data_IF_762444351714
#
_entry.id   IF_762444351714
#
_cell.length_a   1.000
_cell.length_b   1.000
_cell.length_c   1.000
_cell.angle_alpha   90.00
_cell.angle_beta   90.00
_cell.angle_gamma   90.00
#
_symmetry.space_group_name_H-M   'P 1'
#
loop_
_entity.id
_entity.type
_entity.pdbx_description
1 polymer ?
#
# COMPACT_ATOMS: atom_id res chain seq x y z
N UNK A 1 19.27 4.00 10.23
CA UNK A 1 20.05 4.95 9.58
C UNK A 1 21.64 4.47 9.95
N UNK A 2 21.92 4.17 11.15
CA UNK A 2 23.40 3.39 11.61
C UNK A 2 23.79 2.15 10.61
N UNK A 3 22.82 1.23 10.87
CA UNK A 3 23.34 -0.31 9.97
C UNK A 3 23.10 -0.25 8.94
N UNK A 4 22.00 -0.25 8.21
CA UNK A 4 21.92 -0.23 6.78
C UNK A 4 21.62 1.00 5.64
N UNK A 5 21.74 2.05 5.71
CA UNK A 5 21.57 3.36 5.20
C UNK A 5 23.01 3.33 4.72
N UNK A 6 23.19 3.39 3.15
CA UNK A 6 21.88 3.66 1.70
C UNK A 6 21.65 2.54 1.54
N UNK A 7 21.45 0.98 2.02
CA UNK A 7 20.63 0.15 1.51
C UNK A 7 19.09 0.61 1.12
N UNK A 8 18.13 -0.13 0.57
CA UNK A 8 16.77 -0.15 0.32
C UNK A 8 16.33 -0.41 1.71
N UNK A 9 16.94 -1.39 2.91
CA UNK A 9 16.17 -2.22 3.91
C UNK A 9 17.14 -2.75 4.56
N UNK A 10 16.63 -3.03 5.90
CA UNK A 10 17.48 -3.86 6.70
C UNK A 10 17.81 -5.10 7.04
N UNK A 11 18.68 -6.10 7.30
CA UNK A 11 18.55 -7.31 7.71
C UNK A 11 18.72 -6.86 9.24
N UNK A 12 17.11 -7.40 10.08
CA UNK A 12 16.89 -6.86 11.13
C UNK A 12 17.90 -8.30 12.40
N UNK A 13 18.48 -9.12 11.44
CA UNK A 13 18.86 -9.92 13.04
C UNK A 13 20.66 -9.88 12.49
N UNK A 14 21.16 -9.77 11.59
CA UNK A 14 22.71 -9.58 11.24
C UNK A 14 23.08 -8.12 11.22
N UNK A 15 21.91 -6.81 11.68
CA UNK A 15 22.04 -5.33 11.08
C UNK A 15 22.98 -4.77 10.21
N UNK A 16 22.62 -5.59 9.00
CA UNK A 16 23.09 -4.84 7.53
C UNK A 16 22.06 -4.20 6.68
N UNK A 17 22.65 -3.65 5.93
CA UNK A 17 21.78 -3.10 4.71
C UNK A 17 21.86 -4.35 3.73
N UNK A 18 20.27 -4.56 2.83
CA UNK A 18 19.65 -5.05 1.99
C UNK A 18 19.37 -4.27 1.10
N UNK A 19 20.18 -4.56 0.11
CA UNK A 19 19.49 -4.00 -1.66
C UNK A 19 19.19 -5.19 -2.59
N UNK A 20 18.99 -4.80 -3.50
CA UNK A 20 18.35 -6.28 -4.74
C UNK A 20 19.70 -7.17 -4.92
N UNK A 21 19.12 -8.47 -5.06
CA UNK A 21 19.80 -9.76 -5.60
C UNK A 21 20.24 -9.50 -7.06
N UNK A 22 21.71 -8.98 -6.67
CA UNK A 22 22.47 -8.59 -8.13
C UNK A 22 23.21 -10.27 -8.62
N UNK A 23 22.82 -11.16 -7.46
CA UNK A 23 23.77 -12.78 -8.25
C UNK A 23 22.43 -13.24 -9.11
N UNK A 24 21.41 -13.31 -8.47
CA UNK A 24 20.26 -13.08 -9.68
C UNK A 24 19.08 -12.24 -9.68
N UNK A 25 18.90 -12.13 -10.88
CA UNK A 25 18.16 -11.16 -11.49
C UNK A 25 16.58 -11.52 -11.78
N UNK A 26 17.04 -12.79 -11.61
CA UNK A 26 14.79 -13.37 -11.26
C UNK A 26 14.35 -13.51 -10.27
N UNK A 27 15.12 -13.15 -8.93
CA UNK A 27 14.71 -12.92 -8.00
C UNK A 27 13.27 -11.83 -7.58
N UNK A 28 12.48 -12.08 -8.59
CA UNK A 28 11.65 -10.99 -8.92
C UNK A 28 10.91 -10.60 -6.87
N UNK A 29 10.67 -11.95 -5.83
CA UNK A 29 10.27 -11.62 -4.28
C UNK A 29 11.23 -10.52 -3.70
N UNK A 30 12.16 -10.08 -4.46
CA UNK A 30 13.30 -9.11 -3.37
C UNK A 30 13.22 -8.02 -4.38
N UNK A 31 13.75 -7.93 -6.19
CA UNK A 31 14.10 -7.32 -6.65
C UNK A 31 12.90 -6.16 -7.50
N UNK A 32 11.57 -6.84 -7.69
CA UNK A 32 10.46 -5.80 -8.01
C UNK A 32 10.33 -4.55 -6.72
N UNK A 33 11.19 -4.62 -5.70
CA UNK A 33 10.73 -3.90 -4.65
C UNK A 33 11.90 -2.86 -4.40
N UNK A 34 13.07 -3.64 -4.47
CA UNK A 34 14.44 -2.96 -4.09
C UNK A 34 15.36 -2.66 -5.59
N UNK A 35 15.61 -1.38 -5.66
CA UNK A 35 16.28 -0.77 -6.36
C UNK A 35 17.46 0.17 -6.45
N UNK A 36 17.77 0.11 -5.60
CA UNK A 36 19.08 0.99 -4.61
C UNK A 36 18.52 1.97 -4.59
N UNK A 37 17.62 2.62 -4.53
CA UNK A 37 17.30 4.15 -3.84
C UNK A 37 16.54 4.42 -2.98
N UNK A 38 17.60 4.11 -1.69
CA UNK A 38 16.83 4.41 -0.69
C UNK A 38 15.34 4.27 0.45
N UNK A 39 14.98 3.01 -0.32
CA UNK A 39 13.54 2.74 -0.03
C UNK A 39 13.30 2.69 1.07
N UNK A 40 13.56 2.70 1.80
CA UNK A 40 13.07 2.36 3.46
C UNK A 40 13.49 3.79 4.16
N UNK A 41 14.52 4.68 3.90
CA UNK A 41 14.31 5.95 3.98
C UNK A 41 13.29 7.16 3.40
N UNK A 42 13.07 6.67 1.86
CA UNK A 42 12.08 7.08 1.34
C UNK A 42 10.42 7.16 1.88
N UNK A 43 10.17 5.88 2.35
CA UNK A 43 8.99 5.16 2.31
C UNK A 43 8.61 5.67 3.65
N UNK A 44 9.68 6.25 5.00
CA UNK A 44 9.57 6.26 6.22
C UNK A 44 9.29 7.83 6.63
N UNK A 45 9.75 8.85 5.36
CA UNK A 45 9.75 10.25 5.27
C UNK A 45 8.56 11.18 6.47
N UNK A 46 7.35 10.72 5.93
CA UNK A 46 5.60 11.16 6.44
C UNK A 46 5.69 10.35 7.39
N UNK A 47 6.18 9.56 8.24
CA UNK A 47 5.77 8.50 9.48
C UNK A 47 7.02 9.69 10.33
N UNK A 48 8.48 9.98 9.79
CA UNK A 48 8.90 11.03 10.51
C UNK A 48 8.03 11.94 11.07
N UNK A 49 7.37 12.92 9.86
CA UNK A 49 6.36 14.09 10.39
C UNK A 49 4.97 13.78 11.04
N UNK A 50 4.73 12.53 10.60
CA UNK A 50 3.27 11.49 11.89
C UNK A 50 3.82 12.10 13.21
N UNK A 51 5.17 11.51 13.44
CA UNK A 51 5.64 11.58 14.87
C UNK A 51 5.94 12.69 15.42
N UNK A 52 5.80 13.83 15.23
CA UNK A 52 6.50 15.59 15.43
C UNK A 52 7.51 15.62 15.55
N UNK A 53 8.87 14.66 15.01
CA UNK A 53 10.00 14.39 14.58
C UNK A 53 10.80 16.00 13.35
N UNK A 54 10.67 17.17 13.49
CA UNK A 54 10.55 17.97 12.77
C UNK A 54 12.01 17.61 11.97
N UNK A 55 13.05 17.75 13.08
CA UNK A 55 14.79 17.79 13.05
C UNK A 55 14.90 16.37 12.14
N UNK A 56 14.65 15.05 12.34
CA UNK A 56 15.10 14.01 12.04
C UNK A 56 13.97 14.17 10.26
N UNK A 57 13.07 14.98 10.43
CA UNK A 57 12.12 14.89 9.25
C UNK A 57 13.12 15.84 8.02
N UNK A 58 13.99 16.71 8.71
CA UNK A 58 14.60 17.78 8.03
C UNK A 58 15.77 16.96 7.45
N UNK A 59 16.55 16.07 8.32
CA UNK A 59 17.66 15.53 8.12
C UNK A 59 17.41 13.85 7.09
N UNK A 60 16.28 13.65 7.12
CA UNK A 60 16.04 12.61 6.67
C UNK A 60 15.88 12.87 5.19
N UNK A 61 14.94 14.05 4.60
CA UNK A 61 15.03 14.52 3.54
C UNK A 61 16.15 15.43 2.66
N UNK A 62 16.87 15.93 3.32
CA UNK A 62 18.60 16.34 3.03
C UNK A 62 19.59 14.50 2.74
N UNK A 63 19.07 13.65 3.76
CA UNK A 63 19.72 12.55 3.03
C UNK A 63 19.45 11.78 1.82
N UNK A 64 18.07 12.11 1.71
CA UNK A 64 17.36 11.67 0.61
C UNK A 64 18.19 12.64 -0.83
N UNK A 65 18.16 13.62 -0.84
CA UNK A 65 18.55 14.35 -1.65
C UNK A 65 19.85 14.77 -1.69
N UNK A 66 20.83 14.20 -0.81
CA UNK A 66 22.12 14.49 -0.92
C UNK A 66 22.76 12.74 -1.77
N UNK A 67 21.61 11.38 -1.44
CA UNK A 67 22.00 10.11 -1.58
C UNK A 67 21.45 9.72 -2.92
N UNK A 68 20.07 10.11 -3.13
CA UNK A 68 19.33 9.69 -4.21
C UNK A 68 19.44 11.46 -5.37
N UNK A 69 20.18 10.98 -6.25
CA UNK A 69 20.29 12.65 -7.28
C UNK A 69 19.13 12.64 -8.64
N UNK A 70 18.55 11.45 -8.96
CA UNK A 70 18.03 11.11 -9.96
C UNK A 70 17.34 9.41 -9.90
N UNK A 71 16.45 8.86 -10.72
CA UNK A 71 15.94 7.53 -10.83
C UNK A 71 16.77 6.91 -12.24
N UNK A 72 17.65 7.71 -12.59
CA UNK A 72 18.45 6.83 -13.90
C UNK A 72 19.45 5.87 -13.41
N UNK A 73 18.59 4.54 -12.71
CA UNK A 73 19.39 3.31 -12.19
C UNK A 73 18.98 2.19 -12.99
N UNK A 74 19.73 1.20 -13.21
CA UNK A 74 19.79 0.72 -14.24
C UNK A 74 18.93 -0.80 -13.44
N UNK A 75 17.63 -0.98 -13.03
CA UNK A 75 17.15 -1.81 -11.87
C UNK A 75 15.56 -1.87 -12.74
N UNK A 76 15.29 -3.22 -13.02
CA UNK A 76 13.92 -3.78 -13.22
C UNK A 76 12.90 -4.20 -11.74
N UNK A 77 12.17 -3.02 -12.50
CA UNK A 77 11.21 -2.82 -10.85
C UNK A 77 9.86 -3.16 -11.10
N UNK A 78 8.76 -3.10 -10.08
CA UNK A 78 7.66 -3.74 -10.08
C UNK A 78 6.72 -2.59 -10.19
N UNK A 79 5.95 -1.80 -11.28
CA UNK A 79 5.37 -0.26 -11.36
C UNK A 79 4.27 -0.15 -10.22
N UNK A 80 3.82 -1.51 -9.59
CA UNK A 80 2.70 -1.10 -8.35
C UNK A 80 3.65 -0.83 -7.31
N UNK A 81 4.72 -1.24 -7.27
CA UNK A 81 5.43 -1.18 -5.77
C UNK A 81 6.31 0.23 -5.57
N UNK A 82 6.64 0.29 -6.61
CA UNK A 82 7.47 1.52 -7.05
C UNK A 82 5.85 2.87 -7.14
N UNK A 83 4.91 2.49 -7.45
CA UNK A 83 4.13 3.47 -7.24
C UNK A 83 3.88 3.77 -5.78
N UNK A 84 3.69 3.08 -5.00
CA UNK A 84 2.84 3.17 -3.59
C UNK A 84 4.15 3.38 -2.50
N UNK A 85 5.02 3.28 -2.97
CA UNK A 85 6.32 3.39 -1.96
C UNK A 85 7.34 4.43 -2.50
N UNK A 86 7.73 4.66 -2.89
CA UNK A 86 8.94 5.38 -4.00
C UNK A 86 8.08 6.67 -4.15
N UNK A 87 6.89 6.48 -5.43
CA UNK A 87 6.28 7.92 -5.74
C UNK A 87 5.37 8.52 -4.29
N UNK A 88 4.69 7.60 -4.05
CA UNK A 88 3.70 7.83 -2.59
C UNK A 88 4.50 8.60 -1.86
N UNK A 89 5.67 7.99 -1.28
CA UNK A 89 6.78 8.96 -0.25
C UNK A 89 7.28 10.01 -0.18
N UNK A 90 7.61 10.25 -1.70
CA UNK A 90 8.09 11.24 -2.25
C UNK A 90 7.01 12.53 -2.08
N UNK A 91 5.98 11.97 -2.81
CA UNK A 91 5.11 12.93 -3.10
C UNK A 91 4.85 13.38 -1.72
N UNK A 92 4.40 12.33 -0.76
CA UNK A 92 4.08 12.68 0.63
C UNK A 92 4.69 13.65 1.86
N UNK A 93 6.16 13.04 1.49
CA UNK A 93 6.76 14.38 1.88
C UNK A 93 7.06 15.41 1.24
N UNK A 94 6.85 15.97 0.37
CA UNK A 94 7.13 16.81 -0.41
C UNK A 94 5.39 17.59 -0.24
N UNK A 95 4.61 17.33 0.14
CA UNK A 95 3.31 18.20 0.48
C UNK A 95 3.22 18.26 1.99
N UNK A 96 3.82 17.20 2.75
CA UNK A 96 4.15 17.51 4.36
C UNK A 96 5.10 19.01 4.06
N UNK A 97 5.99 18.96 3.65
CA UNK A 97 7.69 19.85 3.87
C UNK A 97 6.78 21.65 3.12
N UNK A 98 6.01 21.37 2.39
CA UNK A 98 5.63 22.55 1.90
C UNK A 98 4.21 23.22 2.29
N UNK A 99 3.72 22.81 2.99
CA UNK A 99 2.32 23.00 3.83
C UNK A 99 2.02 23.92 4.13
N UNK A 100 1.45 24.90 3.33
CA UNK A 100 1.09 26.30 4.33
C UNK A 100 0.28 26.20 5.65
N UNK A 101 -0.10 25.50 5.65
CA UNK A 101 -1.11 25.43 6.87
C UNK A 101 -0.14 25.22 7.84
N UNK A 102 0.96 24.17 7.56
CA UNK A 102 2.05 24.15 8.50
C UNK A 102 1.62 22.30 9.65
N UNK A 103 0.29 21.92 8.83
CA UNK A 103 -0.43 20.49 9.75
C UNK A 103 -0.10 19.80 10.70
N UNK A 104 1.22 20.17 10.06
CA UNK A 104 2.33 18.59 10.88
C UNK A 104 3.06 19.33 11.93
N UNK A 105 3.65 20.70 11.56
CA UNK A 105 4.52 21.65 11.63
C UNK A 105 6.04 21.29 11.36
N UNK A 106 5.59 21.10 9.84
CA UNK A 106 6.98 20.29 9.20
C UNK A 106 7.17 20.90 8.42
N UNK A 107 6.61 21.83 8.05
CA UNK A 107 7.11 23.13 6.82
C UNK A 107 8.74 23.47 6.85
N UNK A 108 9.05 22.99 5.47
CA UNK A 108 10.69 23.14 5.32
C UNK A 108 11.34 24.27 4.16
N UNK A 109 10.31 24.84 3.39
CA UNK A 109 10.24 25.89 2.10
C UNK A 109 10.57 27.76 2.80
N UNK A 110 10.21 27.66 4.37
CA UNK A 110 9.83 28.51 4.76
C UNK A 110 11.55 29.89 4.61
N UNK A 111 12.65 28.86 4.77
CA UNK A 111 13.81 29.28 4.72
C UNK A 111 14.78 29.23 3.48
N UNK A 112 14.17 29.00 2.52
CA UNK A 112 15.21 28.32 0.85
C UNK A 112 15.81 27.42 1.17
N UNK A 113 15.66 26.47 2.39
CA UNK A 113 16.31 25.08 2.64
C UNK A 113 15.65 24.06 1.89
N UNK A 114 14.39 24.10 1.48
CA UNK A 114 13.72 23.48 0.42
C UNK A 114 13.67 24.02 -0.50
N UNK A 115 13.69 23.39 -1.37
CA UNK A 115 12.73 23.92 -3.09
C UNK A 115 12.34 23.26 -4.68
N UNK A 116 11.42 22.41 -3.84
CA UNK A 116 10.58 21.03 -4.16
C UNK A 116 11.49 19.93 -4.88
N UNK A 117 13.00 19.69 -4.02
CA UNK A 117 13.68 18.85 -4.82
C UNK A 117 12.74 17.22 -4.75
N UNK A 118 12.24 17.11 -3.44
CA UNK A 118 11.46 15.96 -3.68
C UNK A 118 10.43 15.88 -4.92
N UNK A 119 9.67 16.60 -5.33
CA UNK A 119 8.66 16.76 -6.34
C UNK A 119 9.29 16.45 -7.53
N UNK A 120 11.09 17.44 -8.15
CA UNK A 120 11.61 16.69 -9.30
C UNK A 120 11.78 15.64 -9.12
N UNK A 121 12.35 14.55 -8.07
CA UNK A 121 12.78 13.03 -8.04
C UNK A 121 11.35 12.64 -8.11
N UNK A 122 10.60 12.68 -7.57
CA UNK A 122 8.87 11.85 -8.18
C UNK A 122 8.57 12.15 -9.49
N UNK A 123 8.65 13.56 -9.81
CA UNK A 123 8.63 13.64 -11.11
C UNK A 123 9.55 12.86 -12.32
N UNK A 124 10.50 12.63 -11.82
CA UNK A 124 11.34 11.79 -12.64
C UNK A 124 11.25 9.97 -12.96
N UNK A 125 10.85 9.99 -11.75
CA UNK A 125 10.45 8.63 -11.32
C UNK A 125 9.01 8.46 -12.09
N UNK A 126 8.33 9.19 -12.20
CA UNK A 126 6.69 8.96 -12.89
C UNK A 126 7.52 8.90 -14.60
N UNK A 127 8.05 9.80 -14.94
CA UNK A 127 8.53 9.47 -16.29
C UNK A 127 9.17 8.13 -16.89
N UNK A 128 10.03 7.78 -15.96
CA UNK A 128 10.48 5.87 -15.97
C UNK A 128 9.57 5.17 -16.21
N UNK A 129 8.28 5.57 -15.24
CA UNK A 129 7.44 4.06 -14.89
C UNK A 129 6.59 4.80 -16.30
N UNK A 130 5.89 5.63 -17.22
CA UNK A 130 5.50 5.72 -18.45
C UNK A 130 5.66 4.54 -19.32
N UNK A 131 7.02 4.14 -19.39
CA UNK A 131 7.26 3.53 -20.89
C UNK A 131 6.10 2.03 -20.52
N UNK A 132 6.08 1.91 -19.42
CA UNK A 132 5.23 0.48 -18.87
C UNK A 132 3.36 0.89 -19.66
N UNK A 133 3.05 1.86 -19.53
CA UNK A 133 1.20 2.36 -19.81
C UNK A 133 2.15 2.81 -21.29
N UNK A 134 2.60 3.45 -21.86
CA UNK A 134 2.80 3.64 -23.53
C UNK A 134 3.11 2.80 -24.36
N UNK A 135 3.54 1.62 -24.05
CA UNK A 135 4.11 0.52 -24.82
C UNK A 135 3.31 -0.43 -24.68
N UNK A 136 1.79 -0.31 -23.84
CA UNK A 136 1.00 -1.38 -23.87
C UNK A 136 0.12 -1.35 -25.01
N UNK A 137 -0.32 -2.35 -25.52
CA UNK A 137 -1.66 -2.44 -26.61
C UNK A 137 -3.39 -2.20 -25.84
N UNK A 138 -3.38 -1.70 -25.03
CA UNK A 138 -4.95 -1.09 -24.65
C UNK A 138 -4.54 0.15 -23.06
N UNK A 139 -3.35 1.00 -22.48
CA UNK A 139 -3.08 1.38 -21.70
C UNK A 139 -2.93 0.66 -20.28
N UNK A 140 -3.04 -0.53 -20.35
CA UNK A 140 -2.62 -1.44 -19.04
C UNK A 140 -1.39 -2.04 -18.75
N UNK A 141 -0.78 -1.13 -17.35
CA UNK A 141 0.38 -0.75 -17.29
C UNK A 141 1.67 -2.37 -17.82
N UNK A 142 2.09 -2.69 -18.32
CA UNK A 142 2.58 -4.02 -17.48
C UNK A 142 3.58 -4.04 -16.42
N UNK A 143 3.24 -4.93 -15.52
CA UNK A 143 3.70 -4.99 -14.54
C UNK A 143 5.11 -4.85 -13.86
N UNK A 144 5.86 -4.64 -14.37
CA UNK A 144 7.19 -3.95 -14.62
C UNK A 144 7.83 -3.44 -15.53
N UNK A 145 8.98 -2.67 -15.16
CA UNK A 145 9.79 -1.71 -16.19
C UNK A 145 11.48 -1.61 -15.72
N UNK A 146 12.34 -1.23 -16.22
CA UNK A 146 12.96 -0.63 -16.20
C UNK A 146 13.53 0.62 -16.00
N UNK A 147 14.22 0.99 -15.02
CA UNK A 147 13.94 2.71 -14.71
C UNK A 147 14.80 3.40 -15.51
N UNK A 148 15.91 2.67 -16.37
CA UNK A 148 17.05 3.29 -16.86
C UNK A 148 16.50 3.12 -18.67
N UNK A 149 16.25 2.10 -18.71
CA UNK A 149 16.08 1.29 -20.19
C UNK A 149 14.24 1.66 -20.66
N UNK A 150 13.50 1.51 -20.04
CA UNK A 150 12.17 1.69 -20.57
C UNK A 150 11.78 0.19 -20.05
N UNK A 151 10.40 -0.37 -20.93
CA UNK A 151 10.21 -1.79 -20.93
C UNK A 151 10.79 -2.36 -21.27
N UNK A 152 11.24 -3.91 -20.79
CA UNK A 152 12.65 -4.79 -21.58
C UNK A 152 11.76 -5.89 -22.57
N UNK A 153 12.74 -5.92 -23.71
CA UNK A 153 12.10 -6.32 -24.59
C UNK A 153 11.81 -8.03 -24.25
N UNK A 154 10.95 -8.67 -24.53
CA UNK A 154 9.70 -9.63 -24.14
C UNK A 154 9.57 -10.22 -22.73
N UNK A 155 9.43 -8.56 -22.05
CA UNK A 155 8.63 -8.28 -21.12
C UNK A 155 7.10 -9.06 -20.91
N UNK A 156 6.87 -9.81 -19.60
CA UNK A 156 5.37 -10.48 -19.60
C UNK A 156 3.88 -9.88 -19.69
N UNK A 157 3.48 -10.38 -19.92
CA UNK A 157 1.84 -9.11 -20.35
C UNK A 157 1.07 -9.65 -18.66
N UNK A 158 1.74 -10.58 -17.92
CA UNK A 158 0.65 -10.13 -16.58
C UNK A 158 0.84 -9.70 -15.91
N UNK A 159 0.16 -8.93 -15.00
CA UNK A 159 -0.41 -8.34 -14.06
C UNK A 159 -1.67 -8.60 -12.90
N UNK A 160 -2.18 -7.99 -12.40
CA UNK A 160 -3.02 -8.07 -11.22
C UNK A 160 -3.93 -6.97 -11.26
N UNK A 161 -5.14 -7.37 -10.87
CA UNK A 161 -6.42 -6.05 -10.53
C UNK A 161 -5.38 -5.01 -10.08
N UNK A 162 -5.18 -5.44 -8.49
CA UNK A 162 -4.01 -4.39 -7.75
C UNK A 162 -3.09 -3.66 -8.30
N UNK A 163 -1.89 -4.49 -8.93
CA UNK A 163 -1.16 -3.80 -9.63
C UNK A 163 -1.53 -2.53 -11.12
N UNK A 164 -2.73 -2.58 -11.73
CA UNK A 164 -2.96 -1.83 -12.60
C UNK A 164 -4.15 -0.90 -11.94
N UNK A 165 -5.04 -0.96 -10.94
CA UNK A 165 -5.85 -0.14 -10.57
C UNK A 165 -5.83 0.88 -8.87
N UNK A 166 -4.42 0.44 -8.74
CA UNK A 166 -3.56 1.41 -7.07
C UNK A 166 -2.53 2.12 -7.60
N UNK A 167 -3.04 3.06 -8.62
CA UNK A 167 -1.81 4.16 -9.23
C UNK A 167 -2.30 5.31 -9.38
N UNK A 168 -3.50 5.39 -9.10
CA UNK A 168 -4.12 6.68 -9.11
C UNK A 168 -4.07 7.86 -8.68
N UNK A 169 -3.76 7.75 -7.36
CA UNK A 169 -3.55 8.56 -6.61
C UNK A 169 -2.79 9.36 -6.41
N UNK A 170 -1.18 8.62 -6.33
CA UNK A 170 -0.04 8.77 -6.67
C UNK A 170 0.07 10.06 -7.83
N UNK A 171 -0.38 9.31 -8.89
CA UNK A 171 0.31 9.84 -10.34
C UNK A 171 -0.96 10.90 -10.78
N UNK A 172 -2.40 10.76 -9.83
CA UNK A 172 -3.10 11.94 -9.45
C UNK A 172 -2.51 13.08 -9.15
N UNK A 173 -2.02 13.06 -7.89
CA UNK A 173 -1.38 13.82 -7.00
C UNK A 173 0.04 14.36 -7.93
N UNK A 174 0.81 13.75 -8.47
CA UNK A 174 1.93 13.78 -9.47
C UNK A 174 1.33 15.10 -10.46
N UNK A 175 0.79 14.78 -11.23
CA UNK A 175 -0.37 15.90 -11.96
C UNK A 175 -0.49 16.97 -11.58
N UNK A 176 -1.67 16.94 -10.28
CA UNK A 176 -1.64 18.04 -10.07
C UNK A 176 -0.76 19.20 -9.01
N UNK A 177 0.57 18.49 -8.75
CA UNK A 177 1.76 18.85 -8.25
C UNK A 177 2.49 19.68 -9.37
N UNK A 178 2.76 18.53 -10.87
CA UNK A 178 3.57 19.62 -11.55
C UNK A 178 2.89 19.90 -13.03
N UNK A 179 1.56 20.16 -12.60
CA UNK A 179 0.78 20.66 -13.42
C UNK A 179 0.57 19.74 -15.20
N UNK A 180 1.07 18.28 -15.07
CA UNK A 180 1.40 17.19 -15.71
C UNK A 180 0.66 16.72 -16.26
N UNK A 181 -0.54 16.49 -16.79
CA UNK A 181 -2.05 15.82 -16.87
C UNK A 181 -1.56 14.37 -17.68
N UNK A 182 -0.05 14.39 -18.15
CA UNK A 182 -0.18 12.69 -18.71
C UNK A 182 0.07 11.71 -17.33
N UNK A 183 0.21 12.00 -16.31
CA UNK A 183 0.80 10.81 -14.93
C UNK A 183 -0.73 10.40 -14.85
N UNK A 184 -1.66 11.68 -14.48
CA UNK A 184 -3.39 11.61 -14.24
C UNK A 184 -3.98 10.68 -15.31
N UNK A 185 -3.97 11.00 -16.64
CA UNK A 185 -4.21 10.02 -17.78
C UNK A 185 -4.12 8.94 -17.71
N UNK A 186 -3.05 8.11 -17.87
CA UNK A 186 -1.96 6.98 -17.87
C UNK A 186 -3.05 6.20 -16.78
N UNK A 187 -2.87 6.85 -15.73
CA UNK A 187 -3.56 6.27 -14.06
C UNK A 187 -5.37 5.67 -14.98
N UNK A 188 -6.26 7.01 -15.17
CA UNK A 188 -7.32 6.90 -15.20
C UNK A 188 -7.87 5.79 -16.31
N UNK A 189 -6.99 6.06 -17.49
CA UNK A 189 -7.25 4.91 -18.75
C UNK A 189 -6.54 3.51 -18.36
N UNK A 190 -5.83 3.03 -17.43
CA UNK A 190 -5.51 2.16 -16.89
C UNK A 190 -6.64 1.47 -15.94
N UNK A 191 -7.04 2.07 -15.24
CA UNK A 191 -8.24 2.00 -14.56
C UNK A 191 -9.59 1.75 -14.61
N UNK A 192 -9.61 2.80 -15.97
CA UNK A 192 -10.93 2.22 -16.93
C UNK A 192 -10.65 1.04 -17.87
N UNK A 193 -9.46 0.83 -18.35
CA UNK A 193 -9.99 -0.50 -19.09
C UNK A 193 -9.83 -1.79 -18.06
N UNK A 194 -9.38 -1.41 -16.96
CA UNK A 194 -9.67 -2.73 -15.81
C UNK A 194 -10.90 -2.98 -15.79
N UNK A 195 -11.74 -1.99 -15.39
CA UNK A 195 -13.31 -1.77 -15.21
C UNK A 195 -14.07 -2.61 -15.89
N UNK A 196 -13.67 -2.37 -17.33
CA UNK A 196 -14.17 -3.27 -18.57
C UNK A 196 -14.30 -5.11 -18.39
N UNK A 197 -13.30 -5.49 -17.57
CA UNK A 197 -12.52 -6.38 -17.81
C UNK A 197 -13.35 -7.33 -16.50
N UNK A 198 -14.31 -7.03 -15.74
CA UNK A 198 -15.05 -7.40 -14.61
C UNK A 198 -15.98 -8.68 -15.54
N UNK A 199 -16.52 -9.49 -14.97
CA UNK A 199 -17.23 -10.30 -14.44
C UNK A 199 -18.56 -9.74 -14.45
N UNK A 200 -20.00 -10.77 -15.41
CA UNK A 200 -21.24 -10.34 -14.96
C UNK A 200 -21.69 -10.09 -13.56
N UNK A 201 -20.87 -10.41 -12.69
CA UNK A 201 -21.53 -10.33 -11.17
C UNK A 201 -20.31 -9.07 -10.74
N UNK A 202 -19.58 -8.34 -11.68
CA UNK A 202 -18.70 -7.25 -11.12
C UNK A 202 -18.05 -7.22 -10.50
N UNK A 203 -17.08 -8.77 -10.22
CA UNK A 203 -16.12 -9.27 -9.80
C UNK A 203 -14.80 -9.16 -10.47
N UNK A 204 -13.44 -8.75 -10.06
CA UNK A 204 -12.33 -8.99 -10.76
C UNK A 204 -11.47 -9.87 -10.73
N UNK A 205 -11.04 -10.48 -11.51
CA UNK A 205 -9.72 -11.85 -11.47
C UNK A 205 -8.36 -11.22 -10.53
N UNK A 206 -7.64 -12.12 -10.18
CA UNK A 206 -6.83 -11.93 -9.56
C UNK A 206 -5.36 -11.48 -10.51
N UNK A 207 -5.17 -12.33 -11.38
CA UNK A 207 -4.32 -12.12 -12.34
C UNK A 207 -4.48 -12.47 -13.95
N UNK A 208 -4.28 -10.88 -14.69
CA UNK A 208 -4.92 -10.65 -15.90
C UNK A 208 -3.66 -10.40 -16.73
N UNK A 209 -4.02 -11.32 -18.19
CA UNK A 209 -2.90 -10.81 -19.19
C UNK A 209 -3.09 -9.85 -20.13
N UNK A 210 -2.68 -8.87 -20.25
CA UNK A 210 -3.10 -7.56 -21.16
C UNK A 210 -3.04 -7.95 -22.60
N UNK A 211 -2.39 -8.77 -22.87
CA UNK A 211 -2.27 -9.10 -24.12
C UNK A 211 -3.35 -9.59 -25.06
N UNK A 212 -3.61 -10.69 -24.10
CA UNK A 212 -5.16 -11.18 -24.70
C UNK A 212 -6.15 -10.93 -24.02
N UNK A 213 -6.23 -9.63 -23.41
CA UNK A 213 -7.03 -9.33 -22.60
C UNK A 213 -8.04 -10.15 -21.52
N UNK A 214 -7.28 -10.89 -20.47
CA UNK A 214 -7.82 -12.42 -20.35
C UNK A 214 -7.44 -12.31 -18.92
N UNK A 215 -8.62 -12.87 -17.94
CA UNK A 215 -8.07 -13.22 -16.46
C UNK A 215 -7.29 -14.94 -17.15
N UNK A 216 -6.34 -14.68 -15.85
CA UNK A 216 -5.40 -15.95 -16.05
C UNK A 216 -5.44 -16.83 -14.60
N UNK A 217 -6.01 -15.99 -13.54
CA UNK A 217 -6.58 -16.70 -12.50
C UNK A 217 -7.56 -16.22 -11.92
N UNK A 218 -8.83 -16.55 -12.49
CA UNK A 218 -10.20 -16.02 -12.13
C UNK A 218 -10.62 -16.36 -10.80
N UNK A 219 -9.66 -15.82 -9.60
CA UNK A 219 -10.40 -15.98 -8.35
C UNK A 219 -10.16 -14.27 -7.83
N UNK A 220 -11.51 -14.06 -7.19
CA UNK A 220 -11.54 -13.09 -6.77
C UNK A 220 -11.58 -12.78 -5.60
N UNK A 221 -12.02 -11.68 -4.62
CA UNK A 221 -11.58 -12.28 -2.99
C UNK A 221 -11.63 -10.52 -2.46
N UNK A 222 -11.19 -10.42 -1.35
CA UNK A 222 -10.43 -9.10 -0.48
C UNK A 222 -9.19 -9.52 -0.77
N UNK A 223 -8.16 -10.22 -1.06
CA UNK A 223 -6.50 -10.07 -0.53
C UNK A 223 -5.99 -10.02 -2.15
N UNK A 224 -4.74 -10.71 -1.48
CA UNK A 224 -3.68 -10.62 -2.31
C UNK A 224 -3.55 -10.37 -3.98
N UNK A 225 -3.98 -9.04 -4.15
CA UNK A 225 -3.91 -9.33 -6.04
C UNK A 225 -5.02 -8.32 -6.45
N UNK A 226 -6.46 -8.04 -5.69
CA UNK A 226 -7.45 -8.07 -6.12
C UNK A 226 -7.81 -6.67 -4.56
N UNK A 227 -7.61 -6.59 -3.82
CA UNK A 227 -7.41 -5.97 -2.29
C UNK A 227 -7.32 -4.27 -2.58
N UNK A 228 -6.41 -3.85 -3.21
CA UNK A 228 -6.05 -1.96 -3.48
C UNK A 228 -6.90 -1.48 -4.11
N UNK A 229 -7.41 -2.21 -5.37
CA UNK A 229 -8.12 -1.80 -6.21
C UNK A 229 -9.37 -0.94 -5.78
N UNK A 230 -10.07 -2.09 -5.12
CA UNK A 230 -11.40 -1.96 -4.43
C UNK A 230 -11.03 -0.19 -3.11
N UNK A 231 -9.89 -0.09 -2.44
CA UNK A 231 -9.32 0.73 -2.00
C UNK A 231 -9.20 2.26 -2.72
N UNK A 232 -8.70 2.34 -4.33
CA UNK A 232 -8.46 3.35 -4.75
C UNK A 232 -9.83 3.64 -5.36
N UNK A 233 -10.97 2.39 -5.27
CA UNK A 233 -11.73 3.36 -6.07
C UNK A 233 -12.86 4.00 -5.11
N UNK A 234 -12.88 3.56 -4.19
CA UNK A 234 -13.03 4.46 -2.89
C UNK A 234 -12.51 5.93 -2.67
N UNK A 235 -11.20 5.69 -1.94
CA UNK A 235 -9.92 6.49 -1.95
C UNK A 235 -10.00 7.75 -3.31
N UNK A 236 -10.56 7.20 -4.30
CA UNK A 236 -10.00 8.20 -5.50
C UNK A 236 -11.42 9.00 -5.50
N UNK A 237 -12.58 8.87 -5.05
CA UNK A 237 -13.41 9.54 -4.93
C UNK A 237 -13.00 10.56 -3.56
N UNK A 238 -13.10 10.04 -2.79
CA UNK A 238 -12.99 11.31 -1.70
C UNK A 238 -11.65 12.11 -2.30
N UNK A 239 -10.62 11.36 -2.93
CA UNK A 239 -9.62 12.51 -3.00
C UNK A 239 -9.78 13.71 -4.50
N UNK A 240 -10.38 13.08 -5.77
CA UNK A 240 -10.86 13.66 -6.49
C UNK A 240 -12.39 14.34 -6.91
N UNK A 241 -12.56 13.79 -5.60
CA UNK A 241 -14.58 14.62 -5.61
C UNK A 241 -15.71 13.78 -7.01
N UNK A 242 -15.09 12.73 -7.53
CA UNK A 242 -15.70 12.33 -8.59
C UNK A 242 -16.30 10.93 -8.62
N UNK A 243 -17.77 11.35 -8.82
CA UNK A 243 -18.64 10.22 -8.34
C UNK A 243 -18.41 8.63 -9.20
N UNK A 244 -18.07 8.89 -9.98
CA UNK A 244 -17.74 8.12 -11.28
C UNK A 244 -16.93 6.76 -10.03
N UNK A 245 -16.20 6.97 -9.19
CA UNK A 245 -15.16 5.92 -8.54
C UNK A 245 -16.09 5.42 -7.67
N UNK A 246 -17.08 6.58 -6.73
CA UNK A 246 -17.75 5.93 -6.06
C UNK A 246 -18.87 5.02 -6.28
N UNK A 247 -19.66 5.08 -7.42
CA UNK A 247 -20.26 4.51 -7.94
C UNK A 247 -19.95 3.40 -8.62
N UNK A 248 -18.41 3.25 -8.81
CA UNK A 248 -17.47 2.06 -8.75
C UNK A 248 -17.07 1.18 -8.01
N UNK A 249 -16.99 2.11 -6.84
CA UNK A 249 -16.48 1.18 -5.18
C UNK A 249 -18.32 0.77 -5.02
N UNK A 250 -19.49 1.25 -4.95
CA UNK A 250 -20.50 0.85 -4.70
C UNK A 250 -20.56 -0.34 -5.16
N UNK A 251 -20.52 -0.70 -6.60
CA UNK A 251 -20.71 -2.01 -7.78
C UNK A 251 -20.05 -3.21 -7.27
N UNK A 252 -18.34 -2.32 -7.07
CA UNK A 252 -17.86 -3.71 -7.01
C UNK A 252 -18.16 -4.45 -5.19
N UNK A 253 -18.19 -2.90 -4.19
CA UNK A 253 -18.52 -3.94 -2.92
C UNK A 253 -19.61 -4.31 -2.67
N UNK A 254 -20.79 -4.13 -3.36
CA UNK A 254 -22.31 -4.82 -3.46
C UNK A 254 -21.59 -6.61 -3.71
N UNK A 255 -20.67 -6.34 -4.45
CA UNK A 255 -20.94 -7.79 -5.15
C UNK A 255 -19.71 -8.51 -4.06
N UNK A 256 -18.73 -8.01 -3.68
CA UNK A 256 -18.21 -9.12 -2.74
C UNK A 256 -18.82 -9.28 -1.28
N UNK A 257 -19.62 -8.09 -0.99
CA UNK A 257 -21.15 -8.46 0.30
C UNK A 257 -22.14 -9.76 -0.43
N UNK A 258 -22.45 -9.79 -1.53
CA UNK A 258 -23.36 -10.49 -2.16
C UNK A 258 -22.55 -11.78 -2.76
N UNK A 259 -21.48 -12.07 -2.91
CA UNK A 259 -21.23 -13.45 -3.70
C UNK A 259 -19.48 -13.66 -2.61
N UNK A 260 -18.64 -13.04 -1.90
CA UNK A 260 -17.56 -13.36 -1.09
C UNK A 260 -18.18 -13.45 0.58
N UNK A 261 -18.81 -12.67 0.85
CA UNK A 261 -19.18 -12.68 2.76
C UNK A 261 -19.76 -13.89 2.67
N UNK A 262 -19.45 -14.46 4.04
CA UNK A 262 -20.07 -15.53 4.25
C UNK A 262 -21.45 -14.82 4.94
N UNK A 263 -22.52 -15.86 4.42
CA UNK A 263 -23.72 -15.29 4.87
C UNK A 263 -24.45 -16.09 6.13
N UNK A 264 -23.32 -17.15 6.90
CA UNK A 264 -23.77 -17.22 7.91
C UNK A 264 -23.62 -16.71 9.21
N UNK A 265 -22.21 -16.27 9.41
CA UNK A 265 -21.81 -15.18 10.53
C UNK A 265 -21.27 -13.95 10.29
N UNK A 266 -21.28 -13.47 8.62
CA UNK A 266 -20.39 -12.51 7.84
C UNK A 266 -19.24 -12.32 8.37
N UNK A 267 -18.45 -12.68 9.41
CA UNK A 267 -17.34 -13.26 10.10
C UNK A 267 -15.87 -13.35 8.48
N UNK A 268 -16.16 -13.59 7.28
CA UNK A 268 -15.04 -13.86 6.53
C UNK A 268 -15.19 -13.74 4.86
N UNK A 269 -15.00 -13.15 4.32
CA UNK A 269 -14.91 -12.69 2.85
C UNK A 269 -14.31 -13.77 2.06
N UNK A 270 -14.52 -15.02 1.57
CA UNK A 270 -14.23 -16.34 0.72
C UNK A 270 -14.18 -15.73 -0.85
N UNK A 271 -12.19 -16.16 -0.77
CA UNK A 271 -12.02 -16.73 -2.20
C UNK A 271 -13.07 -17.42 -3.25
N UNK A 272 -13.70 -16.17 -4.31
CA UNK A 272 -14.90 -17.01 -5.45
C UNK A 272 -13.95 -17.21 -6.89
N UNK A 273 -14.97 -17.84 -7.38
CA UNK A 273 -14.51 -17.64 -8.84
C UNK A 273 -14.86 -15.97 -9.65
N UNK A 274 -14.93 -16.04 -9.99
CA UNK A 274 -15.15 -14.35 -10.59
C UNK A 274 -16.73 -14.45 -11.46
N UNK A 275 -16.42 -15.45 -12.12
CA UNK A 275 -17.94 -15.69 -13.37
C UNK A 275 -18.79 -16.26 -12.93
N UNK A 276 -18.61 -17.15 -11.89
CA UNK A 276 -19.54 -18.25 -11.50
C UNK A 276 -20.07 -18.13 -9.47
N UNK A 277 -18.75 -17.20 -9.02
CA UNK A 277 -18.95 -16.98 -7.16
C UNK A 277 -18.91 -18.42 -6.85
N UNK A 278 -18.31 -19.38 -7.48
CA UNK A 278 -18.53 -20.69 -6.33
C UNK A 278 -17.31 -20.39 -5.55
N UNK A 279 -16.98 -21.10 -4.65
CA UNK A 279 -15.49 -20.54 -3.51
C UNK A 279 -14.92 -21.84 -4.43
N UNK A 280 -14.08 -20.98 -4.34
CA UNK A 280 -12.60 -21.33 -5.18
C UNK A 280 -11.58 -21.68 -4.31
N UNK A 281 -11.40 -21.52 -3.25
CA UNK A 281 -10.54 -21.97 -1.99
C UNK A 281 -11.02 -21.43 -0.42
N UNK A 282 -10.80 -21.96 0.37
CA UNK A 282 -11.15 -21.48 1.82
C UNK A 282 -10.30 -20.92 2.95
N UNK A 283 -9.11 -20.35 2.11
CA UNK A 283 -8.35 -19.53 2.55
C UNK A 283 -8.06 -18.48 2.59
N UNK A 284 -7.32 -17.81 3.54
CA UNK A 284 -7.41 -16.29 3.34
C UNK A 284 -6.32 -15.66 3.70
N UNK A 285 -5.90 -14.74 3.24
CA UNK A 285 -4.28 -13.79 2.77
C UNK A 285 -4.31 -12.83 4.45
N UNK A 286 -3.16 -12.29 5.20
CA UNK A 286 -2.87 -11.53 6.02
C UNK A 286 -3.19 -10.15 5.04
N UNK A 287 -3.16 -9.75 3.72
CA UNK A 287 -3.35 -8.55 3.49
C UNK A 287 -5.06 -8.03 3.18
N UNK A 288 -5.87 -9.22 3.33
CA UNK A 288 -7.43 -9.68 3.22
C UNK A 288 -7.67 -8.66 4.73
N UNK A 289 -6.61 -8.71 5.91
CA UNK A 289 -6.94 -7.62 7.04
C UNK A 289 -7.52 -6.26 6.95
N UNK A 290 -6.50 -5.57 5.84
CA UNK A 290 -7.40 -4.22 5.25
C UNK A 290 -8.54 -3.83 5.31
N UNK A 291 -9.48 -5.18 4.86
CA UNK A 291 -10.57 -4.63 4.25
C UNK A 291 -11.85 -4.22 5.38
N UNK A 292 -11.35 -4.65 6.56
CA UNK A 292 -12.06 -3.45 7.75
C UNK A 292 -12.31 -2.41 7.75
N UNK A 293 -11.38 -1.76 7.48
CA UNK A 293 -10.33 -0.61 7.69
C UNK A 293 -11.01 0.19 6.56
N UNK A 294 -11.40 -0.35 5.03
CA UNK A 294 -12.01 0.17 3.82
C UNK A 294 -13.43 -0.01 4.41
N UNK A 295 -14.19 -0.96 5.00
CA UNK A 295 -15.58 -1.31 5.15
C UNK A 295 -15.74 0.44 5.69
N UNK A 296 -14.79 0.58 7.11
CA UNK A 296 -15.32 1.33 7.88
C UNK A 296 -15.29 2.81 6.89
N UNK A 297 -14.28 3.30 6.32
CA UNK A 297 -14.14 4.30 5.30
C UNK A 297 -15.75 4.38 4.17
N UNK A 298 -16.01 3.05 4.05
CA UNK A 298 -17.35 3.11 3.23
C UNK A 298 -18.52 3.41 4.22
N UNK A 299 -18.64 3.57 5.70
CA UNK A 299 -19.53 3.69 6.74
C UNK A 299 -20.36 2.30 6.59
N UNK A 300 -19.62 0.96 6.45
CA UNK A 300 -20.14 -0.33 6.79
C UNK A 300 -19.47 -0.28 8.26
N UNK A 301 -19.53 0.18 9.63
CA UNK A 301 -18.58 0.04 10.76
C UNK A 301 -19.50 -1.36 11.15
N UNK A 302 -20.67 -1.67 11.32
CA UNK A 302 -21.65 -3.03 11.78
C UNK A 302 -20.28 -4.02 11.26
N UNK A 303 -20.36 -4.04 9.64
CA UNK A 303 -20.13 -4.88 8.83
C UNK A 303 -18.27 -5.02 9.21
N UNK A 304 -17.89 -3.93 9.36
CA UNK A 304 -16.19 -4.11 9.88
C UNK A 304 -15.89 -4.65 11.37
N UNK A 305 -16.44 -4.05 11.85
CA UNK A 305 -16.30 -4.95 13.25
C UNK A 305 -16.82 -6.40 13.31
N UNK A 306 -17.41 -7.09 12.44
CA UNK A 306 -18.01 -8.70 12.10
C UNK A 306 -16.48 -8.94 11.74
N UNK A 307 -16.23 -8.44 10.32
CA UNK A 307 -15.11 -9.18 9.59
C UNK A 307 -13.60 -9.34 10.28
N UNK A 308 -13.72 -7.98 11.26
CA UNK A 308 -12.45 -7.83 12.40
C UNK A 308 -12.07 -8.79 13.07
N UNK A 309 -13.35 -9.37 13.63
CA UNK A 309 -12.58 -10.42 14.87
C UNK A 309 -12.52 -11.82 14.02
N UNK A 310 -12.66 -11.76 13.13
CA UNK A 310 -11.91 -13.31 12.42
C UNK A 310 -10.39 -13.06 12.67
N UNK A 311 -9.65 -11.96 11.94
CA UNK A 311 -8.46 -11.55 12.15
C UNK A 311 -7.64 -11.70 13.78
N UNK A 312 -8.51 -10.75 14.45
CA UNK A 312 -8.53 -10.90 16.04
C UNK A 312 -8.18 -12.48 16.46
N UNK A 313 -9.01 -13.20 16.00
CA UNK A 313 -9.50 -14.77 16.49
C UNK A 313 -7.83 -15.30 16.34
N UNK A 314 -7.53 -14.87 14.97
CA UNK A 314 -6.12 -15.79 14.36
C UNK A 314 -4.83 -15.05 15.60
N UNK A 315 -5.03 -13.68 15.58
CA UNK A 315 -3.89 -12.79 15.77
C UNK A 315 -4.01 -13.34 17.74
N UNK A 316 -4.73 -13.26 18.19
CA UNK A 316 -4.54 -14.23 19.61
C UNK A 316 -4.34 -15.24 19.92
N UNK A 317 -4.56 -16.67 19.20
CA UNK A 317 -4.37 -17.67 18.99
C UNK A 317 -2.85 -17.81 18.24
N UNK A 318 -1.80 -17.04 17.61
CA UNK A 318 -0.36 -17.15 16.89
C UNK A 318 0.23 -16.13 17.15
N UNK A 319 0.15 -15.22 17.71
CA UNK A 319 0.29 -13.59 18.09
C UNK A 319 0.72 -13.20 16.70
N UNK A 320 0.58 -13.52 15.73
CA UNK A 320 0.68 -12.83 14.63
C UNK A 320 -0.25 -13.27 12.96
N UNK A 321 -0.42 -12.81 12.05
CA UNK A 321 -1.73 -13.23 11.19
C UNK A 321 -0.31 -14.20 10.10
N UNK A 322 -0.65 -15.49 9.96
CA UNK A 322 -0.37 -15.87 8.72
C UNK A 322 -0.46 -15.48 7.72
N UNK A 323 0.41 -15.81 6.60
CA UNK A 323 0.52 -15.11 5.64
C UNK A 323 -0.98 -15.64 4.79
N UNK A 324 -0.71 -17.10 4.82
CA UNK A 324 -2.23 -17.79 4.84
C UNK A 324 -2.85 -18.36 5.66
N UNK A 325 -3.85 -18.51 6.23
CA UNK A 325 -4.93 -19.23 7.14
C UNK A 325 -5.77 -20.09 6.36
N UNK A 326 -6.19 -20.88 6.65
CA UNK A 326 -6.75 -22.18 5.92
C UNK A 326 -8.70 -21.91 6.79
N UNK A 327 -9.52 -21.74 6.82
CA UNK A 327 -11.02 -21.63 7.50
C UNK A 327 -11.50 -22.48 7.76
N UNK A 328 -11.13 -23.29 6.95
CA UNK A 328 -11.65 -24.55 7.29
C UNK A 328 -11.04 -25.63 8.22
N UNK A 329 -9.50 -25.57 7.75
CA UNK A 329 -8.69 -26.26 8.68
C UNK A 329 -8.39 -25.59 9.83
N UNK A 330 -8.72 -24.24 9.88
CA UNK A 330 -8.35 -23.54 10.96
C UNK A 330 -6.59 -23.82 11.44
N UNK A 331 -6.34 -23.67 10.09
CA UNK A 331 -4.43 -23.35 10.10
C UNK A 331 -3.76 -23.27 9.48
N UNK A 332 -2.74 -22.32 9.63
CA UNK A 332 -2.05 -21.89 8.55
C UNK A 332 -1.50 -22.62 7.12
N UNK A 333 -2.07 -22.14 6.11
CA UNK A 333 -0.93 -23.07 4.75
C UNK A 333 0.00 -22.36 4.59
N UNK A 334 0.02 -20.97 4.76
CA UNK A 334 1.45 -20.67 4.58
C UNK A 334 1.73 -19.79 5.96
N UNK A 335 3.00 -20.13 6.56
CA UNK A 335 3.04 -20.18 7.90
C UNK A 335 3.84 -18.69 8.62
N UNK A 336 4.33 -18.02 7.29
CA UNK A 336 5.54 -16.73 7.40
C UNK A 336 4.47 -15.81 8.14
N UNK A 337 4.68 -14.76 8.61
CA UNK A 337 4.15 -13.37 8.86
C UNK A 337 5.14 -12.16 8.31
N UNK A 338 5.33 -11.04 7.72
CA UNK A 338 6.61 -10.34 7.58
C UNK A 338 6.15 -8.89 8.12
N UNK A 339 5.21 -8.92 9.68
CA UNK A 339 5.11 -7.60 10.11
C UNK A 339 4.09 -7.08 9.18
N UNK A 340 3.14 -7.38 8.50
CA UNK A 340 1.86 -6.81 7.98
C UNK A 340 0.82 -6.03 8.46
N UNK A 341 0.84 -4.94 7.81
CA UNK A 341 0.35 -3.43 8.35
C UNK A 341 -1.05 -4.08 8.86
N UNK A 342 -1.63 -4.72 7.80
CA UNK A 342 -2.82 -4.45 7.11
C UNK A 342 -4.10 -4.39 8.45
N UNK A 343 -3.97 -5.33 9.33
CA UNK A 343 -4.76 -5.64 10.52
C UNK A 343 -4.54 -4.38 11.49
N UNK A 344 -3.53 -3.75 11.85
CA UNK A 344 -3.06 -3.15 12.45
C UNK A 344 -3.91 -1.34 11.51
N UNK A 345 -4.27 -1.61 10.54
CA UNK A 345 -4.66 -0.27 9.53
C UNK A 345 -5.86 -0.19 9.89
N UNK A 346 -6.60 -1.74 10.41
CA UNK A 346 -8.09 -1.91 10.40
C UNK A 346 -8.47 -1.52 12.13
N UNK A 347 -7.69 -2.00 12.74
CA UNK A 347 -7.31 -1.69 14.24
C UNK A 347 -7.82 -0.13 14.21
N UNK A 348 -6.78 0.85 13.74
CA UNK A 348 -6.60 1.92 13.64
C UNK A 348 -8.21 2.39 13.50
N UNK A 349 -8.62 2.43 11.86
CA UNK A 349 -9.64 2.79 11.30
C UNK A 349 -11.18 2.76 12.32
N UNK A 350 -11.54 1.63 13.16
CA UNK A 350 -12.52 0.91 13.92
C UNK A 350 -12.06 1.54 15.41
N UNK A 351 -11.20 1.75 15.74
CA UNK A 351 -11.23 2.94 17.02
C UNK A 351 -11.44 4.28 16.56
N UNK A 352 -11.13 4.72 15.86
CA UNK A 352 -11.01 5.97 15.45
C UNK A 352 -12.91 6.54 14.91
N UNK A 353 -13.59 5.77 14.30
CA UNK A 353 -14.83 5.43 13.94
C UNK A 353 -15.96 5.33 15.44
N UNK A 354 -15.51 4.15 16.29
CA UNK A 354 -16.35 3.34 17.11
C UNK A 354 -15.66 4.14 18.52
N UNK A 355 -14.72 4.67 18.65
CA UNK A 355 -14.14 5.57 20.05
C UNK A 355 -13.87 4.22 21.22
N UNK A 356 -14.63 2.88 20.56
CA UNK A 356 -14.01 1.91 21.63
C UNK A 356 -12.71 1.51 22.07
N UNK A 357 -12.71 1.22 23.46
CA UNK A 357 -11.21 0.93 24.09
C UNK A 357 -10.86 -0.31 23.80
N UNK A 358 -11.63 -1.48 23.41
CA UNK A 358 -11.21 -2.80 22.65
C UNK A 358 -10.21 -2.88 21.53
N UNK A 359 -10.08 -1.40 20.57
CA UNK A 359 -9.12 -1.72 20.11
C UNK A 359 -7.87 -1.32 20.12
N UNK A 360 -8.12 0.05 21.52
CA UNK A 360 -6.67 0.38 22.07
C UNK A 360 -5.98 -1.23 22.75
N UNK A 361 -6.85 -1.57 23.34
CA UNK A 361 -6.19 -3.13 24.11
C UNK A 361 -5.68 -4.02 23.06
N UNK A 362 -6.50 -4.21 21.80
CA UNK A 362 -5.47 -4.83 20.46
C UNK A 362 -4.41 -4.35 19.92
N UNK A 363 -4.33 -2.96 20.37
CA UNK A 363 -3.53 -2.23 20.11
C UNK A 363 -2.05 -2.79 20.91
N UNK A 364 -2.10 -2.82 22.10
CA UNK A 364 -1.48 -3.22 23.35
C UNK A 364 -1.03 -4.29 22.95
N UNK A 365 -1.58 -5.28 22.99
CA UNK A 365 -1.46 -6.77 22.68
C UNK A 365 -0.62 -6.85 21.14
N UNK A 366 -0.94 -5.98 20.12
CA UNK A 366 -0.08 -6.11 18.85
C UNK A 366 1.21 -5.35 19.80
N UNK A 367 1.72 -4.57 20.36
CA UNK A 367 3.06 -3.99 20.92
C UNK A 367 3.65 -4.83 21.69
N UNK A 368 2.88 -5.73 22.52
CA UNK A 368 3.32 -6.39 23.38
C UNK A 368 4.14 -7.56 22.25
N UNK A 369 3.46 -8.35 21.58
CA UNK A 369 3.92 -9.30 20.24
C UNK A 369 5.01 -8.94 19.67
N UNK A 370 5.14 -7.91 19.19
CA UNK A 370 6.12 -7.16 18.16
C UNK A 370 7.49 -7.16 19.20
N UNK A 371 7.38 -6.14 20.08
CA UNK A 371 8.67 -5.94 21.10
C UNK A 371 9.19 -7.29 21.55
N UNK A 372 8.03 -8.37 21.92
CA UNK A 372 8.77 -10.08 22.92
C UNK A 372 8.98 -10.93 21.99
N UNK A 373 8.63 -10.96 20.58
CA UNK A 373 8.79 -12.00 19.39
C UNK A 373 9.89 -11.41 18.07
N UNK A 374 9.12 -10.04 18.33
CA UNK A 374 10.08 -9.86 16.88
C UNK A 374 11.16 -8.23 16.83
N UNK A 375 11.21 -8.40 17.70
CA UNK A 375 12.37 -7.02 18.02
C UNK A 375 13.93 -7.71 18.07
N UNK A 376 14.53 -6.84 17.16
CA UNK A 376 16.24 -7.26 17.70
C UNK A 376 17.08 -5.95 17.94
N UNK A 377 18.30 -6.39 17.71
CA UNK A 377 19.15 -5.32 18.64
C UNK A 377 19.13 -3.82 17.16
N UNK A 378 18.70 -4.18 15.93
CA UNK A 378 18.66 -2.81 15.07
C UNK A 378 17.43 -2.80 14.54
N UNK A 379 16.21 -3.58 14.68
CA UNK A 379 14.79 -3.59 14.31
C UNK A 379 13.96 -4.30 14.49
N UNK A 380 12.76 -4.60 13.93
CA UNK A 380 12.44 -5.81 13.76
C UNK A 380 12.32 -6.61 12.86
N UNK A 381 11.74 -8.19 13.00
CA UNK A 381 12.23 -9.29 11.84
C UNK A 381 10.86 -9.92 11.85
N UNK A 382 10.87 -10.24 10.81
CA UNK A 382 9.84 -11.16 10.80
C UNK A 382 9.36 -12.91 11.24
N UNK A 383 8.82 -13.61 11.26
CA UNK A 383 8.23 -14.62 11.92
C UNK A 383 8.16 -15.44 10.40
N UNK A 384 9.26 -16.71 10.38
CA UNK A 384 9.29 -17.27 9.60
C UNK A 384 7.74 -18.90 9.60
N UNK A 385 7.87 -18.66 10.76
CA UNK A 385 6.37 -19.81 11.44
C UNK A 385 5.46 -19.54 12.65
N UNK A 386 4.75 -19.20 12.55
CA UNK A 386 3.67 -18.69 13.62
C UNK A 386 3.61 -19.46 14.48
N UNK A 387 3.73 -21.26 14.39
CA UNK A 387 3.30 -22.22 15.49
C UNK A 387 4.63 -22.13 16.27
N UNK A 388 5.60 -21.80 15.74
CA UNK A 388 7.33 -21.86 16.57
C UNK A 388 7.53 -20.89 16.81
N UNK A 389 7.31 -19.53 16.42
CA UNK A 389 7.81 -18.14 16.38
C UNK A 389 9.12 -18.37 16.01
N UNK A 390 9.64 -19.00 14.87
CA UNK A 390 11.02 -19.33 14.25
C UNK A 390 11.24 -18.05 13.49
N UNK A 391 11.97 -16.55 13.77
CA UNK A 391 12.32 -15.70 13.40
C UNK A 391 12.89 -16.12 11.24
N UNK A 392 12.64 -15.12 10.51
CA UNK A 392 13.43 -14.79 9.05
C UNK A 392 13.59 -13.48 9.43
N UNK A 393 15.08 -13.43 8.70
CA UNK A 393 15.71 -12.37 8.50
C UNK A 393 15.10 -11.39 7.87
N UNK A 394 14.17 -10.70 7.81
CA UNK A 394 13.42 -9.58 7.08
C UNK A 394 12.74 -8.56 7.48
N UNK A 395 12.88 -7.10 7.28
CA UNK A 395 12.16 -6.32 7.49
C UNK A 395 11.75 -5.33 6.57
N UNK A 396 10.65 -5.44 5.82
CA UNK A 396 10.50 -4.58 4.73
C UNK A 396 10.40 -3.43 5.27
N UNK A 397 10.20 -2.07 3.67
CA UNK A 397 9.90 -0.94 3.99
C UNK A 397 8.98 -0.11 4.90
N UNK A 398 7.73 -1.32 4.40
CA UNK A 398 6.42 -1.05 5.01
C UNK A 398 6.20 -0.78 6.81
N UNK A 399 7.07 -1.77 7.41
CA UNK A 399 7.09 -1.35 8.54
C UNK A 399 7.00 -0.93 9.35
N UNK A 400 8.14 0.22 8.57
CA UNK A 400 8.39 1.65 8.98
C UNK A 400 7.20 2.62 9.30
N UNK A 401 6.89 2.75 7.92
CA UNK A 401 5.54 3.55 6.73
C UNK A 401 4.19 3.22 7.19
N UNK A 402 3.85 2.07 7.46
CA UNK A 402 3.19 1.42 8.01
C UNK A 402 2.26 0.98 9.27
N UNK A 403 3.26 -0.21 9.39
CA UNK A 403 2.88 -0.95 10.87
C UNK A 403 2.90 -0.04 11.71
N UNK A 404 4.34 0.76 11.93
CA UNK A 404 4.55 1.54 13.33
C UNK A 404 3.60 2.65 13.13
N UNK A 405 3.53 3.38 12.10
CA UNK A 405 2.29 4.81 11.45
C UNK A 405 1.06 4.54 12.41
N UNK A 406 0.56 3.34 12.29
CA UNK A 406 -1.26 3.22 12.17
C UNK A 406 -0.63 2.72 14.25
N UNK A 407 -0.08 2.09 14.66
CA UNK A 407 0.44 1.67 15.79
C UNK A 407 0.51 3.41 16.58
N UNK A 408 1.31 4.46 16.16
CA UNK A 408 1.51 5.67 16.50
C UNK A 408 0.31 6.18 16.34
N UNK A 409 -0.29 6.20 15.48
CA UNK A 409 -1.47 7.14 15.49
C UNK A 409 -2.92 6.42 16.30
N UNK A 410 -3.09 4.93 16.68
CA UNK A 410 -4.27 4.19 17.35
C UNK A 410 -4.12 4.97 18.76
N UNK A 411 -2.48 5.45 19.54
CA UNK A 411 -2.49 6.03 20.63
C UNK A 411 -2.05 7.42 21.30
N UNK A 412 -2.27 8.26 19.80
CA UNK A 412 -1.66 9.55 19.52
C UNK A 412 -2.97 9.98 19.07
N UNK A 413 -4.46 10.33 20.39
CA UNK A 413 -5.49 11.07 20.30
C UNK A 413 -5.59 12.34 19.79
N UNK A 414 -4.60 13.07 19.89
CA UNK A 414 -4.70 14.08 19.54
C UNK A 414 -3.78 14.70 17.93
N UNK A 415 -3.49 13.99 17.34
CA UNK A 415 -2.84 14.10 16.25
C UNK A 415 -3.19 14.79 14.99
N UNK A 416 -2.82 15.67 14.87
CA UNK A 416 -3.38 16.66 13.48
C UNK A 416 -4.04 15.70 12.79
N UNK A 417 -3.47 14.55 11.92
CA UNK A 417 -4.06 14.17 10.64
C UNK A 417 -5.71 13.17 11.49
N UNK A 418 -6.31 13.28 12.93
CA UNK A 418 -7.01 12.69 13.27
C UNK A 418 -8.51 13.58 13.08
N UNK A 419 -8.26 15.00 12.63
CA UNK A 419 -9.18 15.72 12.43
C UNK A 419 -10.85 15.57 11.18
N UNK A 420 -11.69 15.77 11.68
CA UNK A 420 -12.74 14.86 10.66
C UNK A 420 -12.99 16.26 9.63
N UNK A 421 -12.66 17.36 9.62
CA UNK A 421 -12.77 18.00 8.21
C UNK A 421 -11.01 18.49 7.97
N UNK A 422 -10.63 17.15 8.12
CA UNK A 422 -8.87 17.21 7.35
C UNK A 422 -8.99 16.69 6.15
N UNK A 423 -8.26 17.88 5.32
CA UNK A 423 -8.51 17.08 3.88
C UNK A 423 -7.32 15.95 3.66
N UNK A 424 -6.77 15.08 4.51
CA UNK A 424 -6.06 14.30 4.19
C UNK A 424 -6.80 12.85 3.80
N UNK A 425 -6.19 12.28 2.92
CA UNK A 425 -6.11 10.74 2.64
C UNK A 425 -5.11 9.87 2.84
N UNK A 426 -4.56 8.48 3.56
CA UNK A 426 -3.86 7.66 3.37
C UNK A 426 -3.87 7.28 1.93
N UNK A 427 -2.86 6.65 1.30
CA UNK A 427 -2.48 5.94 0.58
C UNK A 427 -2.47 4.19 0.44
N UNK A 428 -2.62 3.01 0.05
CA UNK A 428 -1.99 1.88 0.15
C UNK A 428 -1.09 1.33 0.69
N UNK A 429 -0.34 2.25 1.02
CA UNK A 429 1.36 2.49 1.53
C UNK A 429 1.21 3.26 3.13
N UNK A 430 0.02 3.78 3.21
CA UNK A 430 -0.01 4.39 4.46
C UNK A 430 0.74 6.25 4.46
N UNK A 431 1.04 6.48 3.06
CA UNK A 431 1.16 7.44 2.80
C UNK A 431 0.54 8.48 2.96
N UNK A 432 0.33 10.27 3.64
CA UNK A 432 -0.41 10.67 3.78
C UNK A 432 -0.33 11.59 2.35
N UNK A 433 -1.66 11.86 1.96
CA UNK A 433 -1.98 13.04 0.75
C UNK A 433 -2.87 14.09 1.09
N UNK A 434 -3.29 14.85 0.35
CA UNK A 434 -3.71 16.25 0.60
C UNK A 434 -5.14 16.33 -0.35
N UNK A 435 -6.31 16.39 -0.49
CA UNK A 435 -7.31 16.64 -1.03
C UNK A 435 -6.67 17.87 -2.07
N UNK A 436 -6.98 17.74 -3.35
CA UNK A 436 -6.90 18.66 -4.40
C UNK A 436 -8.14 19.32 -5.10
N UNK A 437 -8.89 20.41 -5.18
CA UNK A 437 -9.61 21.18 -5.96
C UNK A 437 -9.50 20.02 -7.71
N UNK A 438 -10.52 19.81 -7.94
CA UNK A 438 -10.85 19.15 -9.46
C UNK A 438 -10.09 19.66 -10.26
N UNK A 439 -9.47 19.33 -11.71
CA UNK A 439 -8.68 20.02 -12.84
C UNK A 439 -10.41 20.85 -12.98
N UNK A 440 -10.53 21.89 -12.91
CA UNK A 440 -11.11 22.91 -13.69
C UNK A 440 -11.94 22.78 -14.87
N UNK A 441 -12.46 21.81 -15.34
CA UNK A 441 -13.23 20.71 -16.30
C UNK A 441 -13.87 22.32 -17.46
N UNK A 442 -12.19 23.32 -17.78
CA UNK A 442 -11.60 24.24 -18.80
C UNK A 442 -10.68 23.67 -20.01
N UNK A 443 -10.52 23.13 -20.81
CA UNK A 443 -10.03 22.32 -21.79
C UNK A 443 -10.08 21.29 -22.54
#
# INVERSE_FOLDING_TARGET
MEYAFPFDELKPITCIGRGRDRADPSNTGLNDVLGDYLLTLVDTLDTLAVLGDKEEFDRAVKNVLTYLKDFDIDSHVQVFEVTIRMLGGLLSAHIIATDEEDTLGMRLDVNGTYNGELLRLARDLGYRLLPAFEESPNGTPYARTNLKHGLPKGETSGTCAAGVGTLLLEFGTLSRLTNETIFENVARLALNEMWTTRSKKNLFGNAYDLSMRKWMHPISGTGAGVDSIYEYLLKSYVYFGDHRYLRAFDVTYSALLQYSRDTTAGYAFYNVHMQSAEISSFWIDALSAFFPGMMVLAGDVDGAESAYMLYYHIWRRFHAIPERFNLYLREPDISYYLLRPEFIESTYYLYRATMDPFYLDVGEMILTDLNTLMRTSCGYTSIHDVRSHSLEERMDSFVLSETLKYLYLLFDDNNPLHKLDNNHVFTTEGHTTKKYKAFDAQG
#
